data_IF_036487157849
#
_entry.id   IF_036487157849
#
_cell.length_a   1.000
_cell.length_b   1.000
_cell.length_c   1.000
_cell.angle_alpha   90.00
_cell.angle_beta   90.00
_cell.angle_gamma   90.00
#
_symmetry.space_group_name_H-M   'P 1'
#
loop_
_entity.id
_entity.type
_entity.pdbx_description
1 polymer ?
#
# COMPACT_ATOMS: atom_id res chain seq x y z
N UNK A 1 -8.73 12.10 60.16
CA UNK A 1 -8.95 12.95 59.28
C UNK A 1 -8.09 12.45 57.80
N UNK A 2 -9.06 12.12 56.94
CA UNK A 2 -9.45 12.38 55.98
C UNK A 2 -8.15 12.97 54.62
N UNK A 3 -7.82 12.41 53.73
CA UNK A 3 -8.05 11.86 52.71
C UNK A 3 -6.89 10.90 51.94
N UNK A 4 -7.19 10.02 51.65
CA UNK A 4 -7.62 9.62 50.02
C UNK A 4 -7.02 10.67 49.31
N UNK A 5 -5.88 9.53 48.09
CA UNK A 5 -5.44 10.27 47.12
C UNK A 5 -5.19 8.98 45.80
N UNK A 6 -6.03 8.02 45.60
CA UNK A 6 -5.50 6.72 44.55
C UNK A 6 -5.28 7.41 43.34
N UNK A 7 -4.51 7.64 42.98
CA UNK A 7 -3.78 8.08 41.53
C UNK A 7 -4.08 6.86 40.66
N UNK A 8 -5.15 6.61 40.46
CA UNK A 8 -5.01 5.94 38.80
C UNK A 8 -4.51 6.55 37.88
N UNK A 9 -3.49 6.40 37.68
CA UNK A 9 -2.74 6.26 36.34
C UNK A 9 -3.62 5.54 35.01
N UNK A 10 -4.46 6.91 34.49
CA UNK A 10 -4.71 6.37 33.11
C UNK A 10 -3.78 6.22 31.70
N UNK A 11 -3.19 5.23 32.19
CA UNK A 11 -2.18 4.81 30.68
C UNK A 11 -3.20 5.37 29.32
N UNK A 12 -3.41 6.10 28.85
CA UNK A 12 -4.04 6.55 27.71
C UNK A 12 -3.29 6.11 27.13
N UNK A 13 -3.39 4.75 26.08
CA UNK A 13 -2.93 3.73 25.02
C UNK A 13 -3.46 4.61 23.67
N UNK A 14 -3.26 5.97 23.25
CA UNK A 14 -3.55 6.28 21.89
C UNK A 14 -2.38 5.30 21.11
N UNK A 15 -3.43 3.83 20.89
CA UNK A 15 -2.53 3.38 19.54
C UNK A 15 -2.33 4.49 18.25
N UNK A 16 -1.74 5.15 18.21
CA UNK A 16 -1.29 6.11 17.10
C UNK A 16 -1.36 5.12 15.73
N UNK A 17 -2.00 4.63 14.93
CA UNK A 17 -1.80 3.65 13.84
C UNK A 17 -0.48 4.46 12.57
N UNK A 18 1.03 3.56 12.93
CA UNK A 18 2.00 4.25 12.56
C UNK A 18 2.17 4.13 11.57
N UNK A 19 2.58 4.74 10.25
CA UNK A 19 2.08 4.71 8.85
C UNK A 19 3.59 3.78 8.43
N UNK A 20 2.53 2.82 7.27
CA UNK A 20 3.53 1.56 6.90
C UNK A 20 5.15 1.97 6.63
N UNK A 21 5.56 3.44 6.16
CA UNK A 21 6.52 4.16 5.78
C UNK A 21 6.46 5.28 6.38
N UNK A 22 7.52 6.03 6.83
CA UNK A 22 7.94 7.72 7.18
C UNK A 22 7.43 8.15 5.42
N UNK A 23 7.43 8.40 4.52
CA UNK A 23 7.10 8.62 3.45
C UNK A 23 6.04 7.69 2.75
N UNK A 24 5.01 7.21 2.88
CA UNK A 24 4.23 6.63 2.61
C UNK A 24 2.67 6.34 3.79
N UNK A 25 2.04 7.00 3.69
CA UNK A 25 0.77 7.20 5.16
C UNK A 25 0.09 6.47 4.64
N UNK A 26 -0.05 5.73 3.47
CA UNK A 26 -1.42 3.98 2.89
C UNK A 26 -0.57 3.68 1.62
N UNK A 27 -0.91 2.14 2.04
CA UNK A 27 -0.60 1.33 0.69
C UNK A 27 -1.42 0.53 0.81
N UNK A 28 -2.40 0.23 -0.52
CA UNK A 28 -3.70 -0.80 -0.38
C UNK A 28 -3.99 -1.19 -1.91
N UNK A 29 -4.41 -2.53 -1.86
CA UNK A 29 -4.78 -3.23 -3.26
C UNK A 29 -6.28 -2.92 -3.11
N UNK A 30 -6.95 -2.80 -4.55
CA UNK A 30 -8.12 -2.35 -4.17
C UNK A 30 -8.68 -2.82 -5.93
N UNK A 31 -9.93 -3.11 -6.02
CA UNK A 31 -11.07 -3.66 -6.85
C UNK A 31 -10.74 -2.44 -7.86
N UNK A 32 -11.14 -0.82 -7.66
CA UNK A 32 -11.18 0.01 -8.46
C UNK A 32 -10.17 1.56 -7.72
N UNK A 33 -10.23 2.47 -8.48
CA UNK A 33 -10.12 3.87 -8.07
C UNK A 33 -11.03 4.70 -8.28
N UNK A 34 -11.99 5.37 -7.40
CA UNK A 34 -12.99 6.55 -7.77
C UNK A 34 -12.30 7.58 -7.47
N UNK A 35 -12.55 8.97 -8.07
CA UNK A 35 -12.29 10.03 -7.30
C UNK A 35 -10.66 10.16 -6.85
N UNK A 36 -10.03 9.70 -7.10
CA UNK A 36 -8.61 9.07 -6.54
C UNK A 36 -8.08 8.71 -5.45
N UNK A 37 -9.46 7.69 -5.33
CA UNK A 37 -9.30 6.74 -3.88
C UNK A 37 -9.97 5.22 -4.18
N UNK A 38 -8.76 4.43 -3.40
CA UNK A 38 -9.16 3.04 -3.74
C UNK A 38 -10.42 2.73 -3.19
N UNK A 39 -11.17 1.44 -3.72
CA UNK A 39 -12.35 1.29 -3.69
C UNK A 39 -12.39 -0.17 -3.25
N UNK A 40 -12.98 -0.87 -2.48
CA UNK A 40 -12.80 -2.28 -2.50
C UNK A 40 -11.75 -2.89 -2.23
N UNK A 41 -11.21 -2.18 -1.20
CA UNK A 41 -9.78 -2.70 -0.78
C UNK A 41 -10.31 -4.62 -0.16
N UNK A 42 -8.87 -4.69 -0.82
CA UNK A 42 -9.19 -5.94 -0.74
C UNK A 42 -7.02 -6.67 -0.68
N UNK A 43 -6.95 -7.91 0.15
CA UNK A 43 -5.74 -8.27 0.32
C UNK A 43 -5.56 -9.96 -0.58
N UNK A 44 -7.04 -10.59 -1.03
CA UNK A 44 -7.16 -11.54 -1.83
C UNK A 44 -8.50 -11.31 -2.67
N UNK A 45 -8.11 -12.08 -4.00
CA UNK A 45 -9.31 -11.88 -5.09
C UNK A 45 -8.70 -13.11 -5.69
N UNK A 46 -10.25 -13.39 -6.40
CA UNK A 46 -9.87 -14.84 -7.29
C UNK A 46 -9.76 -14.84 -9.00
N UNK A 47 -9.64 -15.86 -9.50
CA UNK A 47 -9.63 -15.95 -11.10
C UNK A 47 -10.57 -15.16 -11.82
N UNK A 48 -11.48 -14.51 -11.20
CA UNK A 48 -12.89 -14.00 -12.03
C UNK A 48 -12.12 -12.19 -11.77
N UNK A 49 -11.46 -12.10 -11.17
CA UNK A 49 -11.12 -10.81 -11.34
C UNK A 49 -9.69 -10.74 -12.08
N UNK A 50 -10.16 -9.86 -13.10
CA UNK A 50 -9.21 -9.22 -14.44
C UNK A 50 -8.26 -8.34 -13.90
N UNK A 51 -8.37 -7.42 -13.35
CA UNK A 51 -7.57 -6.34 -12.78
C UNK A 51 -7.82 -6.05 -11.51
N UNK A 52 -6.67 -5.29 -11.05
CA UNK A 52 -6.66 -5.37 -9.76
C UNK A 52 -5.34 -3.67 -9.53
N UNK A 53 -5.55 -3.37 -9.03
CA UNK A 53 -4.87 -1.43 -8.27
C UNK A 53 -4.44 -1.87 -7.11
N UNK A 54 -3.15 -1.07 -7.12
CA UNK A 54 -2.26 -0.87 -6.02
C UNK A 54 -2.03 1.00 -6.09
N UNK A 55 -2.62 1.00 -5.00
CA UNK A 55 -2.72 2.79 -4.07
C UNK A 55 -2.07 2.84 -3.58
N UNK A 56 -1.09 4.14 -3.58
CA UNK A 56 -0.24 4.54 -2.70
C UNK A 56 -0.29 6.02 -2.48
N UNK A 57 -0.47 7.09 -1.34
CA UNK A 57 -0.85 8.51 -0.72
C UNK A 57 0.81 8.52 -0.17
N UNK A 58 1.64 8.78 -0.94
CA UNK A 58 2.99 9.66 -0.44
C UNK A 58 2.97 10.30 -0.10
N UNK A 59 4.66 10.90 0.92
CA UNK A 59 4.44 12.06 1.89
C UNK A 59 6.17 12.67 1.16
N UNK A 60 6.21 13.83 1.52
CA UNK A 60 7.39 14.14 1.52
C UNK A 60 8.42 13.74 0.27
N UNK A 61 8.04 13.57 -0.73
CA UNK A 61 8.73 12.65 -2.08
C UNK A 61 8.64 13.53 -3.10
N UNK A 62 8.76 14.78 -3.13
CA UNK A 62 8.38 16.23 -4.38
C UNK A 62 9.61 15.75 -5.18
N UNK A 63 9.83 16.21 -6.18
CA UNK A 63 11.26 16.01 -7.26
C UNK A 63 11.48 14.72 -7.14
N UNK A 64 11.00 13.43 -6.77
CA UNK A 64 11.42 12.02 -6.81
C UNK A 64 10.87 11.45 -7.73
N UNK A 65 11.71 10.37 -8.07
CA UNK A 65 11.41 9.46 -8.65
C UNK A 65 10.73 8.07 -7.73
N UNK A 66 9.50 7.82 -7.86
CA UNK A 66 8.70 6.87 -7.32
C UNK A 66 8.28 5.38 -7.98
N UNK A 67 8.50 4.11 -8.07
CA UNK A 67 8.09 3.19 -8.43
C UNK A 67 7.22 2.31 -8.12
N UNK A 68 6.13 1.48 -8.56
CA UNK A 68 5.44 0.61 -8.09
C UNK A 68 6.21 -0.97 -9.03
N UNK A 69 6.46 -1.30 -8.04
CA UNK A 69 7.41 -3.34 -9.37
C UNK A 69 6.44 -4.22 -8.67
N UNK A 70 5.75 -4.55 -10.10
CA UNK A 70 4.64 -5.80 -9.53
C UNK A 70 5.71 -7.40 -9.80
N UNK A 71 6.04 -7.82 -8.85
CA UNK A 71 6.29 -9.25 -8.92
C UNK A 71 5.72 -10.52 -8.52
N UNK A 72 5.49 -11.25 -9.55
CA UNK A 72 4.82 -12.68 -9.56
C UNK A 72 5.82 -13.99 -9.80
N UNK A 73 6.07 -14.61 -8.34
CA UNK A 73 6.86 -15.92 -8.62
C UNK A 73 8.17 -15.05 -8.50
N UNK A 74 8.56 -13.92 -7.90
CA UNK A 74 9.80 -13.92 -7.97
C UNK A 74 10.45 -13.26 -9.06
N UNK A 75 9.71 -12.95 -10.18
CA UNK A 75 10.14 -12.31 -11.19
C UNK A 75 9.22 -10.95 -11.31
N UNK A 76 10.07 -10.10 -11.91
CA UNK A 76 9.22 -8.58 -12.25
C UNK A 76 8.41 -9.08 -13.44
N UNK A 77 7.35 -8.78 -13.20
CA UNK A 77 5.96 -8.19 -14.31
C UNK A 77 5.60 -7.45 -14.56
N UNK A 78 5.47 -6.12 -13.87
CA UNK A 78 5.63 -4.85 -14.50
C UNK A 78 6.13 -3.80 -13.14
N UNK A 79 6.83 -2.65 -14.46
CA UNK A 79 7.04 -1.27 -13.43
C UNK A 79 6.53 -0.20 -13.61
N UNK A 80 5.92 0.61 -13.09
CA UNK A 80 5.32 1.66 -13.41
C UNK A 80 6.27 2.97 -12.29
N UNK A 81 5.98 3.99 -13.24
CA UNK A 81 6.98 5.45 -12.66
C UNK A 81 5.93 6.76 -12.43
N UNK A 82 6.23 7.10 -11.29
CA UNK A 82 5.63 8.62 -10.76
C UNK A 82 6.66 9.42 -9.97
N UNK A 83 5.96 10.81 -10.68
CA UNK A 83 6.89 11.72 -10.13
C UNK A 83 6.29 12.84 -9.66
N UNK A 84 6.33 12.69 -8.08
CA UNK A 84 5.47 13.61 -7.51
C UNK A 84 5.73 14.94 -7.47
N UNK A 85 4.58 15.74 -7.36
CA UNK A 85 4.86 17.20 -7.62
C UNK A 85 4.58 18.36 -6.43
N UNK A 86 4.17 17.65 -5.06
CA UNK A 86 3.65 18.01 -4.16
C UNK A 86 3.91 17.05 -3.03
N UNK A 87 4.05 17.70 -1.51
CA UNK A 87 4.56 16.99 -0.92
C UNK A 87 3.93 15.85 -0.07
N UNK A 88 2.07 16.02 -0.83
CA UNK A 88 1.49 14.92 -0.10
C UNK A 88 0.86 14.51 -2.00
N UNK A 89 0.85 13.25 -2.31
CA UNK A 89 0.95 13.14 -3.76
C UNK A 89 0.32 11.64 -3.44
N UNK A 90 -0.94 11.48 -4.38
CA UNK A 90 -1.50 10.12 -4.85
C UNK A 90 -1.36 9.44 -5.84
N UNK A 91 -0.99 8.21 -5.80
CA UNK A 91 -0.59 7.25 -7.45
C UNK A 91 -1.18 6.12 -7.22
N UNK A 92 -1.40 5.56 -8.22
CA UNK A 92 -2.21 4.22 -8.19
C UNK A 92 -1.13 3.74 -9.72
N UNK A 93 -1.18 2.11 -9.52
CA UNK A 93 -1.00 1.35 -10.42
C UNK A 93 -1.55 0.29 -11.11
N UNK A 94 -2.14 -0.18 -11.87
CA UNK A 94 -3.09 -1.64 -12.02
C UNK A 94 -2.73 -2.61 -12.41
N UNK A 95 -2.42 -3.86 -12.72
CA UNK A 95 -2.03 -4.76 -13.34
C UNK A 95 -3.23 -5.46 -13.70
N UNK A 96 -3.12 -6.21 -15.05
CA UNK A 96 -4.00 -7.21 -15.92
C UNK A 96 -3.88 -8.30 -15.56
N UNK A 97 -4.38 -9.06 -14.66
CA UNK A 97 -4.27 -10.48 -14.11
C UNK A 97 -4.50 -11.80 -15.12
N UNK A 98 -4.12 -12.67 -15.90
CA UNK A 98 -4.13 -13.91 -16.53
C UNK A 98 -4.88 -14.78 -15.53
N UNK A 99 -6.12 -15.18 -15.70
CA UNK A 99 -6.05 -16.82 -14.73
C UNK A 99 -5.45 -17.78 -14.35
N UNK A 100 -4.09 -17.69 -15.52
CA UNK A 100 -3.16 -18.89 -14.62
C UNK A 100 -2.44 -18.13 -14.47
N UNK A 101 -2.10 -16.80 -13.49
CA UNK A 101 -1.25 -16.69 -13.06
C UNK A 101 -1.79 -16.59 -11.11
N UNK A 102 -2.34 -17.51 -10.76
CA UNK A 102 -2.66 -17.43 -9.18
C UNK A 102 -1.29 -17.84 -8.21
N UNK A 103 -1.67 -17.07 -7.50
CA UNK A 103 -0.85 -18.00 -6.25
C UNK A 103 -0.22 -16.23 -5.45
N UNK A 104 0.61 -16.21 -4.81
CA UNK A 104 1.23 -14.65 -4.26
C UNK A 104 1.78 -13.94 -5.38
N UNK A 105 1.07 -12.61 -5.00
CA UNK A 105 1.74 -11.33 -5.91
C UNK A 105 2.21 -10.37 -4.72
N UNK A 106 3.14 -9.67 -5.42
CA UNK A 106 3.87 -8.39 -4.64
C UNK A 106 3.99 -7.36 -5.58
N UNK A 107 4.11 -6.83 -4.85
CA UNK A 107 4.32 -4.78 -5.23
C UNK A 107 4.94 -4.75 -4.27
N UNK A 108 6.65 -3.96 -4.13
CA UNK A 108 7.15 -3.31 -3.89
C UNK A 108 7.36 -1.72 -4.87
N UNK A 109 7.37 -0.56 -3.54
CA UNK A 109 7.30 0.44 -3.82
C UNK A 109 9.40 0.87 -3.34
N UNK A 110 9.43 1.40 -4.58
CA UNK A 110 10.79 1.63 -4.57
C UNK A 110 11.10 3.73 -5.05
N UNK A 111 12.09 3.88 -4.29
CA UNK A 111 12.61 5.22 -4.70
C UNK A 111 13.79 5.33 -5.50
N UNK A 112 13.99 6.24 -6.45
CA UNK A 112 15.10 6.59 -7.43
C UNK A 112 16.33 5.53 -7.16
N UNK A 113 17.17 5.65 -6.06
CA UNK A 113 18.14 4.48 -5.69
C UNK A 113 17.82 3.08 -5.66
N UNK A 114 16.86 2.61 -6.52
CA UNK A 114 16.30 1.32 -6.10
C UNK A 114 15.80 0.73 -4.87
N UNK A 115 15.69 1.36 -4.01
CA UNK A 115 15.96 0.80 -2.40
C UNK A 115 13.94 0.86 -2.19
N UNK A 116 14.08 0.10 -1.56
CA UNK A 116 12.55 -0.45 -1.37
C UNK A 116 12.03 0.20 -0.41
N UNK A 117 11.12 1.27 -0.18
CA UNK A 117 10.29 1.95 0.98
C UNK A 117 9.03 0.47 1.85
N UNK A 118 8.60 0.30 1.26
CA UNK A 118 7.44 -0.44 0.97
C UNK A 118 7.55 -1.92 0.13
N UNK A 119 7.22 -2.46 1.30
CA UNK A 119 6.57 -4.34 -0.19
C UNK A 119 4.64 -4.48 0.95
N UNK A 120 4.08 -4.72 -0.47
CA UNK A 120 2.73 -5.33 -0.20
C UNK A 120 2.33 -6.46 -1.08
N UNK A 121 1.74 -7.57 -0.44
CA UNK A 121 1.24 -8.34 -1.02
C UNK A 121 -0.25 -8.72 -1.23
N UNK A 122 -0.87 -9.40 -2.23
CA UNK A 122 -1.97 -10.12 -2.47
C UNK A 122 -2.03 -11.54 -2.67
N UNK A 123 -3.35 -12.28 -2.35
CA UNK A 123 -2.73 -13.60 -2.68
C UNK A 123 -4.70 -13.54 -4.40
N UNK A 124 -4.05 -14.20 -5.30
CA UNK A 124 -4.53 -14.46 -6.49
C UNK A 124 -5.00 -16.12 -6.34
N UNK A 125 -6.59 -16.75 -6.15
CA UNK A 125 -6.81 -17.55 -5.67
C UNK A 125 -7.38 -18.52 -7.16
N UNK A 126 -6.86 -19.44 -7.53
CA UNK A 126 -8.10 -20.18 -8.41
C UNK A 126 -9.41 -20.85 -7.82
N UNK A 127 -10.31 -20.28 -8.59
CA UNK A 127 -11.86 -20.56 -7.86
C UNK A 127 -12.06 -21.62 -9.23
#
# INVERSE_FOLDING_TARGET
>A
MKHLLLGCLFLINTAFAAWPHEHISQATFALNIVNRMPQGKVSEIDNSTKKIFFYTNLRNLKGQTIRHRWLYKGKKMAEVRFHPKGNRWRVYSSKNLWRKWTGRWKVEVLNQRNQILLTKTFEYKNK
#
